data_IF_247392339817
#
_entry.id   IF_247392339817
#
_cell.length_a   1.000
_cell.length_b   1.000
_cell.length_c   1.000
_cell.angle_alpha   90.00
_cell.angle_beta   90.00
_cell.angle_gamma   90.00
#
_symmetry.space_group_name_H-M   'P 1'
#
loop_
_entity.id
_entity.type
_entity.pdbx_description
1 polymer ?
#
# COMPACT_ATOMS: atom_id res chain seq x y z
N UNK A 1 -6.26 2.42 12.13
CA UNK A 1 -6.89 3.25 13.61
C UNK A 1 -8.19 4.01 13.05
N UNK A 2 -8.74 3.94 13.86
CA UNK A 2 -10.33 4.05 14.40
C UNK A 2 -10.77 5.37 15.54
N UNK A 3 -11.30 6.06 16.15
CA UNK A 3 -11.88 6.88 16.85
C UNK A 3 -12.68 6.31 18.07
N UNK A 4 -13.20 5.21 17.63
CA UNK A 4 -14.16 4.56 18.67
C UNK A 4 -13.87 2.99 18.52
N UNK A 5 -14.19 2.03 19.55
CA UNK A 5 -14.11 0.65 19.32
C UNK A 5 -15.26 -0.22 18.59
N UNK A 6 -16.28 0.24 18.98
CA UNK A 6 -17.21 -0.40 17.80
C UNK A 6 -16.46 -0.03 16.23
N UNK A 7 -16.07 0.61 15.65
CA UNK A 7 -15.69 1.06 14.48
C UNK A 7 -14.14 -0.12 13.96
N UNK A 8 -13.54 0.06 15.32
CA UNK A 8 -12.58 -1.46 15.18
C UNK A 8 -12.92 -2.60 14.65
N UNK A 9 -13.93 -2.95 15.61
CA UNK A 9 -15.34 -4.40 15.39
C UNK A 9 -15.39 -4.45 13.99
N UNK A 10 -16.07 -3.50 13.47
CA UNK A 10 -16.63 -3.87 12.29
C UNK A 10 -15.10 -3.66 11.27
N UNK A 11 -13.97 -2.92 11.65
CA UNK A 11 -13.38 -3.23 10.36
C UNK A 11 -12.47 -4.89 10.48
N UNK A 12 -12.61 -4.59 11.68
CA UNK A 12 -11.71 -6.12 11.46
C UNK A 12 -12.65 -7.62 11.10
N UNK A 13 -14.23 -7.55 11.00
CA UNK A 13 -14.62 -8.20 9.92
C UNK A 13 -15.10 -7.82 8.52
N UNK A 14 -14.31 -7.27 7.80
CA UNK A 14 -13.66 -6.80 6.86
C UNK A 14 -12.45 -7.10 6.50
N UNK A 15 -11.72 -7.69 7.47
CA UNK A 15 -10.09 -8.17 7.17
C UNK A 15 -9.59 -7.01 7.42
N UNK A 16 -9.60 -5.92 8.07
CA UNK A 16 -8.63 -5.26 8.53
C UNK A 16 -7.93 -5.35 9.95
N UNK A 17 -6.56 -5.15 9.31
CA UNK A 17 -5.25 -5.56 10.76
C UNK A 17 -5.14 -4.60 11.53
N UNK A 18 -5.46 -4.30 12.72
CA UNK A 18 -4.78 -3.47 14.03
C UNK A 18 -3.82 -3.72 14.48
N UNK A 19 -2.74 -3.37 14.24
CA UNK A 19 -0.71 -3.56 14.47
C UNK A 19 -1.86 -2.31 15.65
N UNK A 20 -0.72 -3.09 16.96
CA UNK A 20 -0.91 -2.06 18.24
C UNK A 20 0.02 -1.02 18.37
N UNK A 21 1.29 -0.73 19.33
CA UNK A 21 2.16 0.28 19.63
C UNK A 21 3.16 0.31 18.88
N UNK A 22 3.49 -0.88 17.72
CA UNK A 22 4.40 -1.33 16.81
C UNK A 22 3.63 -1.06 15.64
N UNK A 23 2.62 -0.48 15.07
CA UNK A 23 2.44 0.34 13.76
C UNK A 23 2.93 1.52 13.62
N UNK A 24 3.35 2.43 14.86
CA UNK A 24 3.62 3.59 14.38
C UNK A 24 2.31 4.80 14.39
N UNK A 25 2.89 6.01 14.34
CA UNK A 25 2.11 6.83 13.98
C UNK A 25 1.36 7.10 12.84
N UNK A 26 0.56 7.66 12.71
CA UNK A 26 -0.73 8.63 10.99
C UNK A 26 -0.12 9.97 11.07
N UNK A 27 1.06 10.15 10.16
CA UNK A 27 1.52 11.71 10.17
C UNK A 27 0.90 11.90 8.77
N UNK A 28 0.30 13.36 9.09
CA UNK A 28 -0.23 14.64 8.02
C UNK A 28 -1.61 14.50 8.07
N UNK A 29 -2.25 14.93 7.32
CA UNK A 29 -3.90 14.98 6.97
C UNK A 29 -4.94 13.88 7.75
N UNK A 30 -4.53 12.45 7.54
CA UNK A 30 -4.58 11.51 8.16
C UNK A 30 -5.20 11.66 9.71
N UNK A 31 -4.33 11.81 9.98
CA UNK A 31 -3.65 12.07 11.40
C UNK A 31 -4.47 13.29 12.36
N UNK A 32 -4.00 13.97 11.24
CA UNK A 32 -5.15 15.04 12.15
C UNK A 32 -6.12 14.83 12.28
N UNK A 33 -7.29 14.52 10.81
CA UNK A 33 -8.97 14.40 10.61
C UNK A 33 -8.87 13.69 11.83
N UNK A 34 -8.52 12.27 11.87
CA UNK A 34 -8.58 11.34 13.31
C UNK A 34 -8.68 12.31 14.35
N UNK A 35 -7.75 12.83 14.91
CA UNK A 35 -7.51 13.39 15.91
C UNK A 35 -8.62 14.54 16.37
N UNK A 36 -8.61 15.06 15.45
CA UNK A 36 -9.74 16.39 15.50
C UNK A 36 -11.29 15.85 15.63
N UNK A 37 -11.62 14.49 14.92
CA UNK A 37 -12.90 13.83 15.00
C UNK A 37 -12.90 13.37 15.86
N UNK A 38 -11.97 12.56 16.75
CA UNK A 38 -11.79 12.28 18.14
C UNK A 38 -12.45 13.78 19.40
N UNK A 39 -11.86 14.42 19.18
CA UNK A 39 -12.13 15.70 19.92
C UNK A 39 -13.35 16.06 19.58
N UNK A 40 -13.97 15.93 18.41
CA UNK A 40 -15.11 16.40 18.01
C UNK A 40 -16.06 15.46 18.27
N UNK A 41 -15.84 14.43 18.74
CA UNK A 41 -16.58 13.37 19.00
C UNK A 41 -17.52 12.86 17.72
N UNK A 42 -16.84 12.98 16.47
CA UNK A 42 -16.99 12.08 15.06
C UNK A 42 -16.11 10.64 15.15
N UNK A 43 -17.18 9.84 14.59
CA UNK A 43 -16.49 8.68 14.46
C UNK A 43 -16.12 8.67 13.18
N UNK A 44 -14.86 8.10 13.10
CA UNK A 44 -14.01 7.86 11.79
C UNK A 44 -13.21 6.98 12.29
N UNK A 45 -12.38 6.46 10.81
CA UNK A 45 -11.58 5.46 11.14
C UNK A 45 -10.01 6.13 9.63
N UNK A 46 -9.13 5.75 9.56
CA UNK A 46 -8.20 6.11 8.68
C UNK A 46 -7.82 4.09 8.21
N UNK A 47 -8.14 3.57 7.27
CA UNK A 47 -7.35 2.94 6.60
C UNK A 47 -6.64 3.01 5.75
N UNK A 48 -5.52 1.94 5.82
CA UNK A 48 -4.13 1.95 5.50
C UNK A 48 -3.66 0.67 4.57
N UNK A 49 -3.08 1.29 3.38
CA UNK A 49 -2.75 0.05 2.56
C UNK A 49 -0.96 -0.25 3.30
N UNK A 50 -0.40 -1.54 3.52
CA UNK A 50 1.29 -1.51 3.88
C UNK A 50 1.78 -1.34 1.53
N UNK A 51 2.91 -0.76 1.36
CA UNK A 51 3.63 -0.67 0.39
C UNK A 51 5.11 -0.63 0.70
N UNK A 52 5.69 -0.72 0.22
CA UNK A 52 7.00 -0.26 -0.10
C UNK A 52 8.02 1.23 0.08
N UNK A 53 6.73 2.07 -0.08
CA UNK A 53 7.45 3.37 0.20
C UNK A 53 7.89 3.74 -1.20
N UNK A 54 8.57 3.32 -2.06
CA UNK A 54 9.61 3.13 -2.82
C UNK A 54 8.92 3.59 -4.49
N UNK A 55 8.19 3.14 -4.50
CA UNK A 55 7.50 2.95 -6.04
C UNK A 55 6.07 2.92 -5.43
N UNK A 56 5.17 3.65 -6.71
CA UNK A 56 3.75 3.82 -6.49
C UNK A 56 3.08 2.26 -6.42
N UNK A 57 2.13 2.13 -5.65
CA UNK A 57 1.91 0.63 -5.57
C UNK A 57 -0.24 0.47 -5.66
N UNK A 58 -0.32 0.42 -6.64
CA UNK A 58 -1.67 -0.10 -7.29
C UNK A 58 -2.10 -0.79 -6.54
N UNK A 59 -1.59 -1.84 -6.30
CA UNK A 59 -2.17 -3.34 -5.49
C UNK A 59 -2.42 -2.88 -4.54
N UNK A 60 -1.75 -2.37 -3.33
CA UNK A 60 -2.18 -1.18 -2.04
C UNK A 60 -3.58 -0.85 -1.99
N UNK A 61 -3.68 0.54 -3.10
CA UNK A 61 -4.43 0.84 -3.20
C UNK A 61 -5.51 0.09 -3.67
N UNK A 62 -6.00 -0.61 -4.33
CA UNK A 62 -6.86 -1.35 -4.54
C UNK A 62 -7.13 -2.49 -3.46
N UNK A 63 -6.42 -2.66 -2.10
CA UNK A 63 -6.81 -3.49 -1.28
C UNK A 63 -7.38 -2.51 -0.69
N UNK A 64 -7.25 -1.40 -0.31
CA UNK A 64 -7.71 -0.02 0.70
C UNK A 64 -8.73 0.44 -0.02
N UNK A 65 -9.11 0.60 -1.32
CA UNK A 65 -10.69 0.79 -2.08
C UNK A 65 -11.48 -0.61 -1.77
N UNK A 66 -11.03 -1.74 -2.22
CA UNK A 66 -11.83 -2.74 -1.78
C UNK A 66 -12.62 -2.54 -0.23
N UNK A 67 -11.75 -2.55 0.63
CA UNK A 67 -12.70 -2.83 1.73
C UNK A 67 -13.28 -1.89 1.78
N UNK A 68 -12.73 -0.16 1.76
CA UNK A 68 -13.86 1.16 1.56
C UNK A 68 -15.12 0.74 0.98
N UNK A 69 -14.91 0.16 -0.04
CA UNK A 69 -16.47 -0.26 -1.45
C UNK A 69 -17.13 -1.33 -0.25
N UNK A 70 -16.55 -2.32 0.35
CA UNK A 70 -17.58 -3.30 0.93
C UNK A 70 -18.19 -2.33 2.31
N UNK A 71 -17.34 -1.65 2.92
CA UNK A 71 -17.81 -0.75 4.04
C UNK A 71 -19.24 -0.24 3.61
N UNK A 72 -19.03 0.67 2.67
CA UNK A 72 -20.31 1.36 1.76
C UNK A 72 -21.47 1.04 1.10
N UNK A 73 -21.05 -0.49 0.92
CA UNK A 73 -21.98 -1.14 -0.32
C UNK A 73 -21.77 -0.49 -1.37
N UNK A 74 -20.94 0.15 -2.05
CA UNK A 74 -20.87 0.79 -3.20
C UNK A 74 -20.31 -0.30 -3.48
N UNK A 75 -20.49 -0.46 -5.41
CA UNK A 75 -19.87 -0.99 -6.45
C UNK A 75 -19.28 -0.15 -7.30
N UNK A 76 -17.82 -0.22 -7.41
CA UNK A 76 -17.20 0.58 -8.69
C UNK A 76 -16.34 -0.42 -9.15
N UNK A 77 -15.62 0.02 -10.38
CA UNK A 77 -14.98 -0.91 -11.62
C UNK A 77 -13.13 -0.56 -10.58
N UNK A 78 -12.38 -1.68 -10.61
CA UNK A 78 -11.46 -1.56 -10.54
C UNK A 78 -10.18 -1.52 -11.56
N UNK A 79 -10.94 -1.75 -13.17
CA UNK A 79 -10.23 -1.37 -14.26
C UNK A 79 -9.12 -0.85 -14.15
N UNK A 80 -8.95 0.59 -13.65
CA UNK A 80 -7.79 1.88 -13.88
C UNK A 80 -7.01 1.35 -12.79
N UNK A 81 -7.35 0.79 -11.90
CA UNK A 81 -6.51 0.04 -10.94
C UNK A 81 -5.52 -1.58 -11.05
N UNK A 82 -6.01 -2.40 -12.01
CA UNK A 82 -5.67 -3.46 -12.74
C UNK A 82 -4.29 -2.89 -14.01
N UNK A 83 -5.04 -2.32 -14.66
CA UNK A 83 -4.23 -1.51 -15.91
C UNK A 83 -3.00 -0.95 -15.10
N UNK A 84 -3.02 -0.04 -14.12
CA UNK A 84 -1.73 0.57 -13.81
C UNK A 84 -0.98 -0.48 -13.09
N UNK A 85 -1.27 -1.58 -12.19
CA UNK A 85 -0.43 -2.55 -11.49
C UNK A 85 0.41 -3.28 -12.67
N UNK A 86 -0.34 -3.87 -14.21
CA UNK A 86 0.07 -4.01 -14.92
C UNK A 86 1.55 -3.15 -15.58
N UNK A 87 1.07 -2.03 -15.95
CA UNK A 87 2.06 -0.88 -16.25
C UNK A 87 3.31 -1.00 -15.19
N UNK A 88 2.75 -0.72 -13.99
CA UNK A 88 4.04 -0.94 -12.52
C UNK A 88 4.94 -2.37 -12.77
N UNK A 89 4.14 -2.98 -13.03
CA UNK A 89 4.92 -4.46 -13.14
C UNK A 89 5.81 -4.42 -14.20
N UNK A 90 5.30 -4.00 -15.78
CA UNK A 90 6.36 -4.21 -16.96
C UNK A 90 7.41 -3.55 -16.93
N UNK A 91 7.45 -2.24 -15.76
CA UNK A 91 8.66 -1.15 -15.63
C UNK A 91 9.31 -1.65 -14.65
N UNK A 92 8.65 -2.46 -13.60
CA UNK A 92 9.58 -3.06 -12.07
C UNK A 92 10.82 -4.50 -12.93
N UNK A 93 9.79 -5.17 -13.89
CA UNK A 93 10.50 -6.05 -14.76
C UNK A 93 11.35 -5.82 -16.15
N UNK A 94 11.10 -4.74 -16.56
CA UNK A 94 12.38 -4.34 -17.06
C UNK A 94 13.77 -3.85 -16.75
N UNK A 95 13.15 -3.39 -15.42
CA UNK A 95 14.38 -2.56 -14.66
C UNK A 95 15.33 -3.89 -14.04
N UNK A 96 14.41 -4.95 -13.76
CA UNK A 96 15.05 -6.36 -12.90
C UNK A 96 16.02 -7.00 -14.41
N UNK A 97 15.31 -6.59 -15.24
CA UNK A 97 16.44 -7.55 -16.93
C UNK A 97 17.57 -6.54 -17.07
N UNK A 98 17.61 -5.60 -16.79
CA UNK A 98 18.84 -4.54 -17.28
C UNK A 98 19.58 -4.35 -16.16
N UNK A 99 19.11 -5.01 -14.96
CA UNK A 99 19.96 -5.24 -13.71
C UNK A 99 20.83 -6.47 -13.98
N UNK A 100 20.03 -7.10 -13.99
CA UNK A 100 20.84 -8.79 -14.37
C UNK A 100 21.62 -8.66 -15.35
N UNK A 101 21.24 -7.86 -16.86
CA UNK A 101 22.19 -7.64 -17.84
C UNK A 101 23.69 -6.96 -17.07
N UNK A 102 23.49 -6.12 -16.44
CA UNK A 102 25.00 -5.26 -16.33
C UNK A 102 25.29 -6.43 -14.95
N UNK A 103 25.27 -7.17 -14.59
CA UNK A 103 25.81 -7.65 -13.69
C UNK A 103 26.38 -9.21 -13.98
N UNK A 104 26.22 -9.18 -15.25
CA UNK A 104 26.10 -10.84 -16.15
C UNK A 104 27.29 -10.15 -17.15
N UNK A 105 27.45 -8.64 -17.76
CA UNK A 105 28.68 -8.00 -18.29
C UNK A 105 29.65 -7.63 -17.45
N UNK A 106 29.70 -7.19 -15.54
CA UNK A 106 30.59 -7.05 -15.46
C UNK A 106 31.36 -8.55 -15.04
N UNK A 107 30.62 -9.44 -14.32
CA UNK A 107 31.38 -11.00 -14.08
C UNK A 107 32.09 -11.54 -15.28
N UNK A 108 31.70 -11.55 -16.70
CA UNK A 108 32.36 -11.43 -17.84
C UNK A 108 33.66 -10.68 -17.98
N UNK A 109 33.69 -9.84 -17.77
CA UNK A 109 34.77 -8.68 -17.44
C UNK A 109 35.73 -8.89 -16.85
N UNK A 110 35.44 -9.34 -15.07
CA UNK A 110 36.62 -9.94 -14.47
C UNK A 110 37.06 -11.05 -14.97
N UNK A 111 36.10 -12.37 -15.57
CA UNK A 111 36.91 -13.16 -15.59
C UNK A 111 37.62 -13.42 -17.47
N UNK A 112 37.63 -12.14 -17.90
CA UNK A 112 38.49 -11.57 -18.90
C UNK A 112 39.87 -10.91 -18.53
N UNK A 113 40.01 -10.33 -17.38
CA UNK A 113 41.01 -9.55 -16.71
C UNK A 113 42.22 -11.11 -16.29
N UNK A 114 41.87 -12.29 -15.85
CA UNK A 114 42.77 -12.93 -15.26
C UNK A 114 42.92 -13.86 -16.03
N UNK A 115 43.03 -13.84 -17.51
CA UNK A 115 43.51 -14.39 -18.66
C UNK A 115 44.65 -13.75 -19.57
#
# INVERSE_FOLDING_TARGET
AATHPEIVEELKKHGVIFKGEEGGGIIGASGLLLGIGMLRGFKGACLMGETSGYIVDPNSARQVIKVLTELLGIKISFARLDEKAEEVKRITDRIKSLEKSLIEKEKKEDLRYIG
#
